data_IF_884052725184
#
_entry.id   IF_884052725184
#
_cell.length_a   1.000
_cell.length_b   1.000
_cell.length_c   1.000
_cell.angle_alpha   90.00
_cell.angle_beta   90.00
_cell.angle_gamma   90.00
#
_symmetry.space_group_name_H-M   'P 1'
#
loop_
_entity.id
_entity.type
_entity.pdbx_description
1 polymer ?
#
# COMPACT_ATOMS: atom_id res chain seq x y z
N UNK A 1 36.80 18.85 -7.88
CA UNK A 1 35.59 18.40 -6.71
C UNK A 1 35.74 16.79 -6.59
N UNK A 2 36.64 16.28 -5.44
CA UNK A 2 37.37 15.15 -5.45
C UNK A 2 36.53 14.18 -5.50
N UNK A 3 36.71 13.10 -6.50
CA UNK A 3 35.59 12.47 -6.28
C UNK A 3 35.62 11.00 -5.19
N UNK A 4 36.63 11.03 -4.26
CA UNK A 4 36.77 10.33 -2.99
C UNK A 4 35.11 11.27 -2.06
N UNK A 5 35.81 12.48 -2.17
CA UNK A 5 34.84 13.55 -0.88
C UNK A 5 32.94 13.42 -1.87
N UNK A 6 32.90 12.96 -3.23
CA UNK A 6 31.80 12.95 -3.94
C UNK A 6 31.10 12.05 -3.52
N UNK A 7 32.13 10.49 -3.30
CA UNK A 7 31.53 9.28 -2.99
C UNK A 7 31.09 9.11 -1.16
N UNK A 8 31.81 9.98 -0.86
CA UNK A 8 31.38 10.27 1.03
C UNK A 8 29.93 10.70 1.01
N UNK A 9 29.53 11.50 0.20
CA UNK A 9 28.48 12.25 0.16
C UNK A 9 27.23 11.42 -0.24
N UNK A 10 27.76 11.02 -1.58
CA UNK A 10 26.40 10.01 -1.77
C UNK A 10 25.99 8.80 -1.06
N UNK A 11 27.12 8.12 -0.21
CA UNK A 11 26.39 7.45 0.25
C UNK A 11 26.11 7.80 2.06
N UNK A 12 26.52 8.90 2.46
CA UNK A 12 25.63 9.26 3.26
C UNK A 12 24.05 9.54 3.03
N UNK A 13 23.94 10.48 1.96
CA UNK A 13 22.53 10.36 1.20
C UNK A 13 22.10 9.49 1.40
N UNK A 14 22.30 8.43 0.38
CA UNK A 14 22.07 6.89 0.50
C UNK A 14 21.38 6.45 1.34
N UNK A 15 21.99 6.62 2.31
CA UNK A 15 22.03 5.98 4.22
C UNK A 15 20.19 6.21 4.47
N UNK A 16 20.58 7.68 4.38
CA UNK A 16 19.13 8.45 4.86
C UNK A 16 18.03 8.45 3.91
N UNK A 17 18.31 8.46 2.63
CA UNK A 17 17.27 8.80 1.78
C UNK A 17 16.29 7.03 1.19
N UNK A 18 18.04 5.88 1.49
CA UNK A 18 16.69 5.05 0.55
C UNK A 18 16.09 3.87 2.09
N UNK A 19 16.20 4.25 2.83
CA UNK A 19 14.94 3.26 3.86
C UNK A 19 13.54 4.33 3.82
N UNK A 20 13.59 5.88 3.36
CA UNK A 20 12.43 6.67 3.74
C UNK A 20 11.40 6.50 2.29
N UNK A 21 12.23 6.49 0.94
CA UNK A 21 11.69 6.15 -0.30
C UNK A 21 11.45 4.48 -0.48
N UNK A 22 12.13 3.86 0.06
CA UNK A 22 11.35 2.49 0.27
C UNK A 22 10.09 2.44 0.84
N UNK A 23 9.99 3.12 2.08
CA UNK A 23 8.40 3.31 2.97
C UNK A 23 7.45 3.93 2.50
N UNK A 24 7.85 5.59 1.92
CA UNK A 24 6.71 5.49 0.87
C UNK A 24 6.67 4.81 -0.17
N UNK A 25 7.23 4.81 -1.16
CA UNK A 25 7.12 4.13 -2.15
C UNK A 25 6.44 2.89 -2.33
N UNK A 26 6.66 1.73 -1.12
CA UNK A 26 5.38 0.76 -1.12
C UNK A 26 4.68 1.41 -0.30
N UNK A 27 4.28 2.53 0.17
CA UNK A 27 2.49 3.39 0.59
C UNK A 27 2.23 3.67 -0.93
N UNK A 28 2.89 4.60 -1.62
CA UNK A 28 2.32 4.55 -2.93
C UNK A 28 1.88 3.50 -3.80
N UNK A 29 2.75 2.49 -3.32
CA UNK A 29 2.37 1.58 -4.78
C UNK A 29 0.98 0.58 -4.14
N UNK A 30 0.56 0.37 -2.81
CA UNK A 30 -0.12 0.11 -2.01
C UNK A 30 -1.49 0.78 -2.58
N UNK A 31 -1.41 2.19 -2.82
CA UNK A 31 -2.44 2.99 -3.04
C UNK A 31 -2.99 3.03 -4.63
N UNK A 32 -1.92 3.09 -4.91
CA UNK A 32 -2.04 2.19 -6.95
C UNK A 32 -3.23 1.16 -6.71
N UNK A 33 -2.04 0.16 -6.21
CA UNK A 33 -3.15 -1.17 -6.35
C UNK A 33 -4.72 -1.25 -5.63
N UNK A 34 -4.80 -0.70 -4.43
CA UNK A 34 -6.20 -0.32 -4.09
C UNK A 34 -6.97 0.58 -4.77
N UNK A 35 -6.35 1.79 -5.89
CA UNK A 35 -7.19 2.19 -6.58
C UNK A 35 -7.60 1.56 -7.80
N UNK A 36 -6.93 1.05 -8.20
CA UNK A 36 -6.69 0.25 -10.16
C UNK A 36 -7.56 -1.27 -9.56
N UNK A 37 -7.14 -2.08 -8.62
CA UNK A 37 -7.66 -3.50 -8.66
C UNK A 37 -9.11 -3.41 -8.61
N UNK A 38 -10.31 -2.52 -7.80
CA UNK A 38 -11.75 -2.79 -8.11
C UNK A 38 -11.88 -2.46 -9.50
N UNK A 39 -11.52 -1.60 -9.91
CA UNK A 39 -11.90 -0.92 -11.29
C UNK A 39 -11.97 -1.97 -12.15
N UNK A 40 -10.26 -2.57 -12.23
CA UNK A 40 -10.43 -3.66 -13.84
C UNK A 40 -11.82 -4.94 -12.80
N UNK A 41 -11.59 -4.92 -11.18
CA UNK A 41 -12.48 -6.29 -10.99
C UNK A 41 -13.94 -5.97 -11.52
N UNK A 42 -14.38 -4.89 -11.41
CA UNK A 42 -15.88 -4.33 -11.76
C UNK A 42 -15.97 -4.48 -13.19
N UNK A 43 -15.03 -4.23 -13.94
CA UNK A 43 -14.82 -4.27 -15.78
C UNK A 43 -14.74 -5.85 -15.90
N UNK A 44 -14.31 -6.72 -15.26
CA UNK A 44 -13.98 -7.75 -15.62
C UNK A 44 -14.68 -9.37 -14.91
N UNK A 45 -15.19 -9.09 -14.15
CA UNK A 45 -14.80 -10.07 -13.27
C UNK A 45 -16.56 -9.91 -12.99
N UNK A 46 -17.11 -8.73 -12.71
CA UNK A 46 -18.62 -8.46 -12.63
C UNK A 46 -19.05 -7.38 -13.11
N UNK A 47 -19.65 -7.45 -14.17
CA UNK A 47 -19.61 -5.85 -15.34
C UNK A 47 -21.32 -5.69 -14.79
N UNK A 48 -21.68 -4.89 -14.59
CA UNK A 48 -22.67 -4.04 -14.65
C UNK A 48 -24.31 -4.32 -15.26
N UNK A 49 -24.51 -5.41 -16.03
CA UNK A 49 -25.29 -6.33 -16.65
C UNK A 49 -26.24 -7.79 -15.95
N UNK A 50 -27.20 -7.29 -16.62
CA UNK A 50 -28.13 -9.08 -16.09
C UNK A 50 -26.86 -10.41 -16.08
N UNK A 51 -26.29 -10.40 -17.65
CA UNK A 51 -25.79 -11.08 -18.28
C UNK A 51 -24.57 -11.75 -17.30
N UNK A 52 -23.79 -10.22 -16.52
CA UNK A 52 -22.82 -10.41 -16.11
C UNK A 52 -23.14 -10.50 -14.56
N UNK A 53 -24.18 -10.60 -14.34
CA UNK A 53 -24.49 -10.98 -12.82
C UNK A 53 -24.93 -12.67 -12.77
N UNK A 54 -25.56 -13.19 -13.51
CA UNK A 54 -25.53 -14.37 -14.05
C UNK A 54 -24.12 -15.32 -14.20
N UNK A 55 -23.43 -14.54 -14.86
CA UNK A 55 -21.66 -15.52 -15.08
C UNK A 55 -20.65 -14.93 -13.95
N UNK A 56 -21.25 -13.82 -13.36
CA UNK A 56 -20.56 -13.58 -11.92
C UNK A 56 -19.53 -14.79 -10.90
N UNK A 57 -21.06 -15.79 -10.52
CA UNK A 57 -19.91 -16.81 -9.87
C UNK A 57 -19.16 -17.89 -10.60
N UNK A 58 -19.33 -18.24 -11.97
CA UNK A 58 -18.55 -18.62 -12.60
C UNK A 58 -16.32 -17.76 -12.62
N UNK A 59 -16.76 -16.50 -13.46
CA UNK A 59 -15.89 -15.45 -12.96
C UNK A 59 -15.21 -14.93 -12.07
N UNK A 60 -16.20 -15.12 -11.08
CA UNK A 60 -15.50 -15.31 -9.85
C UNK A 60 -14.33 -16.53 -9.15
N UNK A 61 -14.71 -17.78 -9.68
CA UNK A 61 -13.55 -18.74 -9.93
C UNK A 61 -13.11 -18.70 -10.79
N UNK A 62 -12.51 -17.62 -11.26
CA UNK A 62 -10.92 -17.34 -12.24
C UNK A 62 -10.22 -16.96 -12.04
N UNK A 63 -8.32 -17.19 -12.55
CA UNK A 63 -7.68 -16.97 -11.57
C UNK A 63 -7.36 -15.42 -11.48
N UNK A 64 -7.53 -14.59 -12.49
CA UNK A 64 -7.40 -13.57 -12.30
C UNK A 64 -8.19 -12.57 -11.29
N UNK A 65 -9.62 -13.22 -11.71
CA UNK A 65 -10.59 -12.42 -10.21
C UNK A 65 -10.19 -12.66 -9.00
N UNK A 66 -9.65 -14.15 -8.81
CA UNK A 66 -9.26 -14.66 -7.31
C UNK A 66 -7.93 -13.49 -7.12
N UNK A 67 -7.40 -13.13 -7.99
CA UNK A 67 -6.16 -12.28 -7.64
C UNK A 67 -6.21 -11.19 -7.58
N UNK A 68 -7.14 -10.81 -8.37
CA UNK A 68 -8.21 -8.94 -8.09
C UNK A 68 -8.71 -9.39 -6.49
N UNK A 69 -9.78 -9.91 -6.48
CA UNK A 69 -9.92 -10.20 -4.92
C UNK A 69 -9.10 -9.66 -3.81
N UNK A 70 -8.16 -10.78 -3.70
CA UNK A 70 -6.86 -11.06 -2.99
C UNK A 70 -6.37 -9.49 -2.99
N UNK A 71 -5.97 -8.80 -3.88
CA UNK A 71 -5.05 -7.41 -4.18
C UNK A 71 -6.37 -6.85 -3.29
N UNK A 72 -7.59 -6.63 -3.54
CA UNK A 72 -8.43 -5.63 -2.78
C UNK A 72 -8.55 -5.44 -1.53
N UNK A 73 -8.63 -6.84 -1.07
CA UNK A 73 -8.07 -6.73 0.74
C UNK A 73 -7.17 -6.77 0.98
N UNK A 74 -6.62 -7.14 0.26
CA UNK A 74 -4.78 -7.28 1.16
C UNK A 74 -4.22 -5.45 0.79
N UNK A 75 -4.33 -4.76 -0.33
CA UNK A 75 -4.27 -3.52 -0.49
C UNK A 75 -4.85 -2.45 0.87
N UNK A 76 -6.39 -3.08 1.09
CA UNK A 76 -6.85 -1.77 1.98
C UNK A 76 -6.23 -2.26 3.64
N UNK A 77 -6.32 -3.50 4.00
CA UNK A 77 -5.28 -3.99 5.23
C UNK A 77 -4.35 -3.19 5.25
N UNK A 78 -2.99 -3.19 4.34
CA UNK A 78 -1.77 -2.59 4.45
C UNK A 78 -1.82 -1.11 4.43
N UNK A 79 -2.79 -0.87 3.90
CA UNK A 79 -3.52 0.67 4.08
C UNK A 79 -3.65 1.03 5.48
N UNK A 80 -4.70 0.58 5.66
CA UNK A 80 -5.18 0.51 7.33
C UNK A 80 -4.14 0.60 8.38
N UNK A 81 -3.33 -1.07 8.01
CA UNK A 81 -1.91 -1.04 9.41
C UNK A 81 -1.10 0.07 9.10
N UNK A 82 -0.54 0.60 7.81
CA UNK A 82 0.56 1.80 7.42
C UNK A 82 0.07 2.87 8.21
N UNK A 83 -1.07 3.55 7.93
CA UNK A 83 -1.95 4.58 8.67
C UNK A 83 -1.95 4.37 10.32
N UNK A 84 -2.44 2.95 10.69
CA UNK A 84 -2.18 2.72 11.94
C UNK A 84 -1.16 3.36 12.54
N UNK A 85 -0.13 2.77 12.08
CA UNK A 85 1.76 2.90 12.88
C UNK A 85 1.57 4.73 12.97
N UNK A 86 1.31 5.53 11.65
CA UNK A 86 1.47 6.53 11.95
C UNK A 86 0.73 7.52 12.80
N UNK A 87 -0.81 6.63 13.47
CA UNK A 87 -1.33 7.82 14.21
C UNK A 87 -1.23 7.11 15.45
N UNK A 88 -0.69 5.95 15.69
CA UNK A 88 0.02 5.82 17.09
C UNK A 88 1.27 6.49 17.39
N UNK A 89 2.16 6.25 16.15
CA UNK A 89 3.60 7.54 16.30
C UNK A 89 3.20 8.72 16.84
N UNK A 90 1.99 9.27 16.65
CA UNK A 90 1.59 11.14 17.02
C UNK A 90 1.00 10.69 17.87
N UNK A 91 0.34 9.96 18.45
CA UNK A 91 -0.36 10.12 19.29
C UNK A 91 0.79 9.60 20.68
N UNK A 92 1.69 8.83 20.35
CA UNK A 92 3.27 8.33 21.16
C UNK A 92 4.26 10.00 21.94
N UNK A 93 3.64 11.19 20.31
CA UNK A 93 4.33 11.99 20.59
C UNK A 93 4.10 13.06 21.22
N UNK A 94 2.30 13.00 21.24
CA UNK A 94 1.75 14.57 21.84
C UNK A 94 0.87 13.90 22.77
N UNK A 95 1.05 12.56 23.51
CA UNK A 95 0.24 12.23 24.85
C UNK A 95 1.03 12.00 25.95
N UNK A 96 1.60 13.24 26.55
CA UNK A 96 2.69 12.91 27.60
C UNK A 96 2.01 11.60 28.84
N UNK A 97 2.61 10.60 28.76
CA UNK A 97 2.90 9.18 29.23
C UNK A 97 3.12 9.91 30.74
N UNK A 98 2.22 10.68 31.53
CA UNK A 98 2.24 10.75 33.07
C UNK A 98 1.89 9.64 33.98
N UNK A 99 3.10 8.20 33.73
CA UNK A 99 3.07 7.32 34.60
C UNK A 99 3.06 8.02 36.12
N UNK A 100 1.95 7.85 36.75
CA UNK A 100 1.40 7.88 37.96
C UNK A 100 2.07 6.39 38.96
N UNK A 101 2.99 6.22 39.32
CA UNK A 101 3.30 5.54 40.22
C UNK A 101 2.64 5.68 41.73
#
# INVERSE_FOLDING_TARGET
MDTEKARSYYKSLHNYVGPFISIFGIYVAWICIHYASPRVYVSYCVPATVIGFIYSPFLAQSPHCIALRWAISKSGESIYNMFGILSMWLLARFVPIKSKV
#
